data_IF_018070349158
#
_entry.id   IF_018070349158
#
_cell.length_a   1.000
_cell.length_b   1.000
_cell.length_c   1.000
_cell.angle_alpha   90.00
_cell.angle_beta   90.00
_cell.angle_gamma   90.00
#
_symmetry.space_group_name_H-M   'P 1'
#
loop_
_entity.id
_entity.type
_entity.pdbx_description
1 polymer ?
#
# COMPACT_ATOMS: atom_id res chain seq x y z
N UNK A 1 2.88 11.83 -7.57
CA UNK A 1 3.24 12.83 -8.71
C UNK A 1 2.51 11.94 -10.36
N UNK A 2 2.36 12.57 -11.29
CA UNK A 2 1.56 12.57 -12.47
C UNK A 2 3.17 12.57 -13.29
N UNK A 3 3.26 11.45 -14.63
CA UNK A 3 4.35 11.06 -15.16
C UNK A 3 3.61 10.81 -16.66
N UNK A 4 4.04 11.49 -17.40
CA UNK A 4 3.66 11.23 -19.26
C UNK A 4 4.94 10.89 -19.37
N UNK A 5 5.16 9.76 -20.42
CA UNK A 5 6.32 9.25 -20.72
C UNK A 5 5.97 9.84 -22.30
N UNK A 6 5.02 10.00 -23.04
CA UNK A 6 4.92 10.35 -24.61
C UNK A 6 6.61 11.13 -25.14
N UNK A 7 6.98 9.93 -26.26
CA UNK A 7 8.48 10.15 -26.61
C UNK A 7 9.30 9.75 -25.60
N UNK A 8 9.45 9.89 -25.00
CA UNK A 8 10.24 9.19 -23.40
C UNK A 8 10.40 7.68 -23.75
N UNK A 9 11.88 7.23 -24.16
CA UNK A 9 12.18 5.30 -24.12
C UNK A 9 13.32 5.49 -22.99
N UNK A 10 14.10 6.23 -22.02
CA UNK A 10 14.83 5.82 -21.06
C UNK A 10 14.18 4.91 -20.15
N UNK A 11 14.88 4.20 -19.49
CA UNK A 11 14.88 3.31 -18.42
C UNK A 11 13.99 3.44 -17.44
N UNK A 12 14.27 4.46 -17.12
CA UNK A 12 13.99 5.78 -15.73
C UNK A 12 13.20 6.88 -15.93
N UNK A 13 13.59 8.02 -16.03
CA UNK A 13 13.85 9.56 -15.81
C UNK A 13 14.88 10.23 -16.06
N UNK A 14 14.74 11.46 -16.39
CA UNK A 14 15.83 12.42 -16.74
C UNK A 14 16.65 12.84 -15.31
N UNK A 15 17.62 12.61 -15.67
CA UNK A 15 19.12 12.99 -14.55
C UNK A 15 18.96 11.73 -13.69
N UNK A 16 18.90 10.58 -13.74
CA UNK A 16 19.03 9.35 -13.53
C UNK A 16 19.89 8.73 -14.09
N UNK A 17 21.54 8.05 -13.79
CA UNK A 17 22.77 7.41 -14.64
C UNK A 17 21.92 6.29 -13.71
N UNK A 18 23.30 5.27 -14.60
CA UNK A 18 23.18 3.49 -14.37
C UNK A 18 24.36 3.73 -12.73
N UNK A 19 23.40 2.34 -12.09
CA UNK A 19 23.90 2.61 -10.89
C UNK A 19 25.37 2.23 -11.07
N UNK A 20 26.21 3.39 -9.50
CA UNK A 20 27.69 3.20 -9.29
C UNK A 20 28.00 2.17 -8.97
N UNK A 21 27.18 0.76 -8.15
CA UNK A 21 27.54 -0.32 -8.05
C UNK A 21 26.45 -1.05 -8.23
N UNK A 22 26.78 -2.53 -8.94
CA UNK A 22 26.16 -3.67 -8.75
C UNK A 22 26.05 -4.86 -7.94
N UNK A 23 25.52 -4.47 -7.23
CA UNK A 23 25.85 -5.74 -5.88
C UNK A 23 26.24 -6.91 -6.60
N UNK A 24 27.31 -7.93 -6.19
CA UNK A 24 27.40 -9.38 -6.95
C UNK A 24 26.54 -10.29 -6.32
N UNK A 25 26.33 -10.06 -5.02
CA UNK A 25 25.59 -10.96 -4.10
C UNK A 25 24.07 -10.84 -4.49
N UNK A 26 23.28 -10.15 -5.36
CA UNK A 26 21.93 -9.97 -5.41
C UNK A 26 21.86 -11.12 -6.69
N UNK A 27 23.05 -11.39 -7.75
CA UNK A 27 22.81 -12.35 -8.48
C UNK A 27 22.35 -13.59 -8.23
N UNK A 28 22.96 -13.92 -6.76
CA UNK A 28 22.50 -15.06 -6.15
C UNK A 28 21.95 -15.77 -5.07
N UNK A 29 21.26 -14.44 -4.73
CA UNK A 29 19.59 -14.63 -4.09
C UNK A 29 18.71 -14.98 -4.80
N UNK A 30 17.59 -16.26 -4.52
CA UNK A 30 16.50 -16.70 -4.70
C UNK A 30 15.86 -15.32 -5.31
N UNK A 31 14.92 -15.44 -6.68
CA UNK A 31 14.41 -14.43 -7.40
C UNK A 31 13.45 -13.99 -5.80
N UNK A 32 12.65 -12.82 -5.36
CA UNK A 32 11.59 -12.53 -4.80
C UNK A 32 10.31 -13.02 -5.68
N UNK A 33 10.26 -13.12 -6.76
CA UNK A 33 9.02 -13.51 -7.75
C UNK A 33 8.15 -11.82 -7.75
N UNK A 34 8.57 -11.30 -6.90
CA UNK A 34 7.03 -10.11 -7.30
C UNK A 34 7.16 -9.03 -8.45
N UNK A 35 6.09 -9.09 -8.84
CA UNK A 35 6.04 -8.44 -10.41
C UNK A 35 5.47 -7.01 -10.28
N UNK A 36 4.33 -6.51 -9.55
CA UNK A 36 4.14 -4.96 -10.15
C UNK A 36 3.49 -4.73 -8.52
N UNK A 37 3.04 -3.11 -8.37
CA UNK A 37 2.09 -2.77 -6.76
C UNK A 37 1.29 -2.66 -7.38
N UNK A 38 0.65 -3.95 -6.46
CA UNK A 38 -1.33 -3.75 -6.76
C UNK A 38 -1.89 -3.03 -5.78
N UNK A 39 -1.47 -2.56 -4.80
CA UNK A 39 -2.26 -1.59 -3.80
C UNK A 39 -1.38 -0.56 -3.07
N UNK A 40 -1.67 0.28 -2.73
CA UNK A 40 -1.04 1.33 -1.56
C UNK A 40 -2.38 2.07 -0.58
N UNK A 41 -1.83 1.38 0.81
CA UNK A 41 -3.05 1.90 1.53
C UNK A 41 -2.28 3.50 2.62
N UNK A 42 -3.59 3.94 2.48
CA UNK A 42 -3.44 5.18 3.36
C UNK A 42 -3.85 5.23 4.63
N UNK A 43 -3.28 5.08 5.91
CA UNK A 43 -3.63 5.27 7.25
C UNK A 43 -4.14 7.17 7.44
N UNK A 44 -5.72 7.13 7.97
CA UNK A 44 -6.04 8.51 8.34
C UNK A 44 -5.85 8.82 9.96
N UNK A 45 -5.94 9.96 10.48
CA UNK A 45 -6.45 10.41 11.80
C UNK A 45 -8.30 10.02 12.11
N UNK A 46 -8.33 9.82 13.27
CA UNK A 46 -9.93 9.71 13.36
C UNK A 46 -10.83 11.10 12.45
N UNK A 47 -11.54 10.48 12.07
CA UNK A 47 -12.39 11.28 11.00
C UNK A 47 -11.87 11.79 9.48
N UNK A 48 -10.94 11.18 9.23
CA UNK A 48 -10.22 11.92 8.36
C UNK A 48 -10.06 11.08 6.89
N UNK A 49 -10.81 10.17 6.83
CA UNK A 49 -11.44 9.06 6.23
C UNK A 49 -12.13 9.65 4.94
N UNK A 50 -13.31 10.10 5.43
CA UNK A 50 -13.96 10.36 4.58
C UNK A 50 -13.96 11.83 3.59
N UNK A 51 -12.98 12.94 4.04
CA UNK A 51 -12.27 14.19 3.68
C UNK A 51 -11.28 13.71 2.11
N UNK A 52 -10.81 12.65 2.74
CA UNK A 52 -9.64 12.41 1.80
C UNK A 52 -10.29 11.54 0.65
N UNK A 53 -10.79 10.61 0.96
CA UNK A 53 -11.90 10.02 -0.04
C UNK A 53 -12.65 10.70 -1.20
N UNK A 54 -13.37 12.11 -0.54
CA UNK A 54 -13.84 12.85 -1.54
C UNK A 54 -12.15 14.08 -2.35
N UNK A 55 -11.39 14.07 -1.95
CA UNK A 55 -10.39 14.19 -2.62
C UNK A 55 -10.09 13.33 -3.43
N UNK A 56 -9.94 12.45 -3.73
CA UNK A 56 -9.43 11.55 -4.94
C UNK A 56 -10.54 11.45 -5.87
N UNK A 57 -12.09 11.64 -5.71
CA UNK A 57 -13.11 11.65 -6.16
C UNK A 57 -13.31 12.91 -7.21
N UNK A 58 -12.97 13.49 -6.15
CA UNK A 58 -13.24 15.41 -6.39
C UNK A 58 -12.06 15.74 -7.63
N UNK A 59 -10.65 15.89 -7.11
CA UNK A 59 -9.97 16.32 -7.87
C UNK A 59 -9.48 15.45 -8.76
N UNK A 60 -9.27 13.56 -8.95
CA UNK A 60 -8.49 13.07 -9.99
C UNK A 60 -9.73 11.86 -10.55
N UNK A 61 -11.27 12.13 -10.21
CA UNK A 61 -11.72 11.42 -11.00
C UNK A 61 -12.16 9.82 -10.48
N UNK A 62 -11.58 9.82 -9.26
CA UNK A 62 -11.32 8.37 -8.71
C UNK A 62 -13.32 7.85 -8.23
N UNK A 63 -13.28 6.48 -7.93
CA UNK A 63 -15.09 6.07 -7.76
C UNK A 63 -14.53 5.37 -6.41
N UNK A 64 -15.53 5.45 -5.79
CA UNK A 64 -15.40 4.66 -4.43
C UNK A 64 -15.25 2.95 -4.88
N UNK A 65 -14.26 2.32 -5.24
CA UNK A 65 -14.64 0.79 -5.29
C UNK A 65 -14.90 -0.31 -4.48
N UNK A 66 -14.74 0.13 -3.20
CA UNK A 66 -15.04 -1.31 -1.89
C UNK A 66 -15.18 0.22 -0.51
N UNK A 67 -15.83 -0.58 0.12
CA UNK A 67 -15.60 -0.22 1.84
C UNK A 67 -16.12 -1.38 2.54
N UNK A 68 -15.76 -1.67 3.60
CA UNK A 68 -15.75 -1.90 5.26
C UNK A 68 -16.00 -1.16 6.05
N UNK A 69 -17.44 -1.20 6.91
CA UNK A 69 -17.32 -0.48 8.06
C UNK A 69 -16.87 -1.64 9.21
N UNK A 70 -16.93 -1.32 10.46
CA UNK A 70 -16.73 -1.52 11.67
C UNK A 70 -17.16 -2.71 12.05
N UNK A 71 -18.44 -3.22 11.61
CA UNK A 71 -19.21 -4.12 11.73
C UNK A 71 -18.76 -5.29 11.05
N UNK A 72 -18.23 -5.10 9.55
CA UNK A 72 -17.56 -6.12 9.07
C UNK A 72 -15.80 -6.33 9.46
N UNK A 73 -14.93 -5.22 10.11
CA UNK A 73 -13.68 -5.70 9.94
C UNK A 73 -13.22 -4.78 11.40
N UNK A 74 -14.27 -5.96 12.52
CA UNK A 74 -13.14 -6.05 14.02
C UNK A 74 -13.13 -7.46 14.09
N UNK A 75 -12.05 -7.32 15.64
CA UNK A 75 -11.58 -7.82 16.30
C UNK A 75 -12.26 -8.01 17.86
N UNK A 76 -12.15 -9.08 18.60
CA UNK A 76 -12.95 -8.74 19.95
C UNK A 76 -12.30 -7.63 20.28
N UNK A 77 -11.41 -7.14 19.78
CA UNK A 77 -10.34 -5.72 21.01
C UNK A 77 -10.58 -4.49 19.76
N UNK A 78 -10.75 -4.94 18.66
CA UNK A 78 -10.41 -3.36 17.91
C UNK A 78 -11.21 -3.12 16.48
N UNK A 79 -11.18 -2.36 15.85
CA UNK A 79 -11.80 -2.52 14.41
C UNK A 79 -11.42 -1.10 13.99
N UNK A 80 -11.41 -0.79 12.49
CA UNK A 80 -11.11 0.17 11.73
C UNK A 80 -12.17 0.29 10.65
N UNK A 81 -12.48 1.35 10.21
CA UNK A 81 -12.94 1.68 8.40
C UNK A 81 -11.99 1.76 7.42
N UNK A 82 -12.53 1.03 6.35
CA UNK A 82 -11.90 1.65 5.31
C UNK A 82 -12.59 1.64 3.99
N UNK A 83 -12.52 2.78 2.82
CA UNK A 83 -13.17 2.82 1.79
C UNK A 83 -11.66 2.86 1.06
N UNK A 84 -12.11 2.04 -0.04
CA UNK A 84 -10.89 1.99 -1.24
C UNK A 84 -11.30 2.95 -2.33
N UNK A 85 -10.69 3.55 -3.17
CA UNK A 85 -10.74 4.34 -4.26
C UNK A 85 -9.95 3.81 -4.98
N UNK A 86 -10.42 3.85 -6.39
CA UNK A 86 -10.05 3.26 -7.36
C UNK A 86 -9.70 4.45 -8.79
N UNK A 87 -8.82 4.38 -10.09
CA UNK A 87 -9.05 5.41 -11.43
C UNK A 87 -10.27 4.72 -12.05
N UNK A 88 -10.48 4.84 -12.89
CA UNK A 88 -11.86 4.40 -13.89
C UNK A 88 -11.53 3.38 -14.40
N UNK A 89 -10.45 3.35 -14.84
CA UNK A 89 -10.18 1.96 -15.10
C UNK A 89 -9.64 0.56 -14.53
N UNK A 90 -9.76 1.14 -13.21
CA UNK A 90 -9.66 0.10 -11.87
C UNK A 90 -8.40 -0.47 -11.78
N UNK A 91 -6.99 0.28 -12.38
CA UNK A 91 -5.46 0.27 -12.36
C UNK A 91 -4.89 0.29 -11.10
N UNK A 92 -5.69 1.19 -10.44
CA UNK A 92 -4.47 2.08 -9.57
C UNK A 92 -5.64 1.74 -8.56
N UNK A 93 -5.19 1.29 -7.15
CA UNK A 93 -6.26 1.08 -5.93
C UNK A 93 -5.48 1.91 -4.88
N UNK A 94 -6.17 2.72 -3.99
CA UNK A 94 -5.88 3.26 -2.75
C UNK A 94 -7.19 2.80 -1.24
N UNK A 95 -7.20 1.54 -1.08
CA UNK A 95 -7.53 1.55 0.55
C UNK A 95 -7.29 2.83 1.22
N UNK A 96 -8.26 3.33 1.48
CA UNK A 96 -8.13 4.69 3.50
C UNK A 96 -8.66 4.27 4.17
N UNK A 97 -7.44 4.79 5.53
CA UNK A 97 -8.52 3.81 7.14
C UNK A 97 -8.43 4.74 7.77
N UNK A 98 -9.29 4.86 8.27
CA UNK A 98 -9.29 5.63 9.60
C UNK A 98 -9.84 4.54 11.06
N UNK A 99 -9.37 5.17 12.60
CA UNK A 99 -9.42 4.34 13.48
C UNK A 99 -11.05 4.18 13.40
N UNK A 100 -11.52 3.10 14.36
CA UNK A 100 -13.03 2.71 14.88
C UNK A 100 -12.79 2.29 15.95
N UNK A 101 -13.83 2.55 16.86
CA UNK A 101 -13.66 2.27 18.46
C UNK A 101 -13.79 0.56 18.42
N UNK A 102 -13.09 0.34 19.58
CA UNK A 102 -12.72 -1.07 20.39
C UNK A 102 -12.31 -1.35 21.64
N UNK A 103 -12.04 -2.42 22.51
CA UNK A 103 -12.07 -2.60 23.37
C UNK A 103 -10.71 -2.14 24.24
N UNK A 104 -9.94 -2.23 22.78
CA UNK A 104 -8.32 -1.44 22.44
C UNK A 104 -8.61 -0.31 21.24
N UNK A 105 -7.35 0.16 21.86
CA UNK A 105 -6.82 1.47 20.68
C UNK A 105 -6.79 0.54 18.90
N UNK A 106 -7.44 1.05 18.20
CA UNK A 106 -6.91 1.04 16.82
C UNK A 106 -5.79 0.27 16.48
N UNK A 107 -5.11 -0.25 15.33
CA UNK A 107 -3.59 0.01 14.84
C UNK A 107 -3.67 0.90 13.44
N UNK A 108 -4.73 1.19 13.36
CA UNK A 108 -4.58 2.63 12.73
C UNK A 108 -3.96 3.85 13.39
N UNK A 109 -4.91 3.90 14.81
CA UNK A 109 -4.17 4.84 15.76
C UNK A 109 -3.05 4.83 16.00
N UNK A 110 -2.47 3.57 16.94
CA UNK A 110 -1.10 2.92 16.96
C UNK A 110 -0.16 4.12 15.53
N UNK A 111 -0.52 3.25 14.00
CA UNK A 111 0.26 3.92 12.90
C UNK A 111 0.36 5.92 13.21
N UNK A 112 -0.73 6.28 13.28
CA UNK A 112 -0.95 8.15 13.27
C UNK A 112 0.07 8.28 14.15
N UNK A 113 0.22 7.80 15.45
CA UNK A 113 0.55 8.55 16.50
C UNK A 113 2.28 8.02 16.64
N UNK A 114 2.74 7.10 15.85
CA UNK A 114 4.28 6.49 15.65
C UNK A 114 5.08 7.50 14.44
N UNK A 115 3.74 7.21 13.52
CA UNK A 115 4.25 8.07 12.53
C UNK A 115 4.09 9.81 12.39
N UNK A 116 2.93 10.00 13.70
CA UNK A 116 3.15 11.64 13.67
C UNK A 116 2.08 12.34 12.49
N UNK A 117 1.42 11.14 11.89
CA UNK A 117 0.34 11.90 11.33
C UNK A 117 -0.46 10.93 10.30
N UNK A 118 -1.29 11.27 8.99
CA UNK A 118 -1.76 10.32 7.99
C UNK A 118 -0.12 10.10 7.38
N UNK A 119 -0.37 8.84 6.63
CA UNK A 119 0.61 8.22 5.79
C UNK A 119 0.29 7.03 5.19
N UNK A 120 1.19 7.09 4.45
CA UNK A 120 0.94 5.34 3.89
C UNK A 120 1.41 4.44 4.89
N UNK A 121 0.75 3.23 4.86
CA UNK A 121 0.93 1.94 6.07
C UNK A 121 1.28 1.04 5.32
N UNK A 122 1.46 0.90 4.27
CA UNK A 122 1.71 -0.57 3.46
C UNK A 122 1.74 -0.47 1.82
N UNK A 123 2.69 -1.35 1.16
CA UNK A 123 2.09 -1.51 -0.74
C UNK A 123 2.12 -2.75 -0.43
N UNK A 124 0.86 -3.24 -1.18
CA UNK A 124 0.83 -4.59 -1.43
C UNK A 124 1.63 -5.14 -3.12
N UNK A 125 2.75 -5.71 -2.88
CA UNK A 125 3.37 -6.12 -4.31
C UNK A 125 2.30 -7.79 -4.89
N UNK A 126 2.17 -7.58 -5.46
CA UNK A 126 1.54 -9.05 -6.27
C UNK A 126 2.33 -10.07 -6.88
N UNK A 127 1.87 -11.11 -7.07
CA UNK A 127 2.59 -12.35 -7.68
C UNK A 127 2.03 -12.95 -8.22
N UNK A 128 2.62 -14.47 -9.34
CA UNK A 128 1.66 -15.19 -10.03
C UNK A 128 1.97 -16.68 -9.15
N UNK A 129 2.80 -16.47 -7.96
CA UNK A 129 3.76 -17.72 -7.58
C UNK A 129 3.62 -17.25 -5.71
N UNK A 130 3.12 -17.08 -5.25
CA UNK A 130 3.31 -16.11 -4.21
C UNK A 130 3.97 -17.58 -2.80
N UNK A 131 3.93 -19.14 -3.23
CA UNK A 131 4.48 -20.27 -2.42
C UNK A 131 6.19 -19.73 -2.90
N UNK A 132 6.29 -19.74 -3.73
CA UNK A 132 7.96 -19.33 -4.51
C UNK A 132 8.43 -18.03 -3.69
N UNK A 133 7.77 -17.04 -3.73
CA UNK A 133 7.60 -15.36 -3.76
C UNK A 133 8.07 -15.31 -1.72
N UNK A 134 6.71 -16.46 -0.91
CA UNK A 134 6.71 -16.33 0.53
C UNK A 134 8.54 -17.29 1.02
N UNK A 135 8.37 -17.88 0.18
CA UNK A 135 9.72 -19.10 0.87
C UNK A 135 11.14 -18.37 0.36
N UNK A 136 11.19 -17.41 -0.71
CA UNK A 136 12.54 -17.18 -1.37
C UNK A 136 12.41 -15.19 -0.70
N UNK A 137 11.37 -14.64 -0.39
CA UNK A 137 11.79 -13.96 0.53
C UNK A 137 11.90 -14.31 2.36
N UNK A 138 11.68 -14.96 2.90
CA UNK A 138 12.36 -15.69 4.24
C UNK A 138 13.39 -16.16 4.00
N UNK A 139 14.14 -17.14 3.17
CA UNK A 139 15.49 -17.27 3.05
C UNK A 139 16.23 -16.11 2.92
N UNK A 140 15.75 -14.84 1.95
CA UNK A 140 16.71 -13.87 2.18
C UNK A 140 16.34 -12.85 3.71
N UNK A 141 15.82 -13.58 4.85
CA UNK A 141 15.28 -12.74 5.57
C UNK A 141 14.44 -11.85 6.09
N UNK A 142 13.49 -11.79 5.33
CA UNK A 142 12.18 -11.18 5.72
C UNK A 142 11.60 -11.76 6.36
N UNK A 143 10.81 -11.08 7.49
CA UNK A 143 10.06 -11.55 8.31
C UNK A 143 8.31 -11.06 8.12
N UNK A 144 7.49 -11.91 8.58
CA UNK A 144 6.43 -11.96 7.99
C UNK A 144 5.90 -12.16 9.99
N UNK A 145 4.20 -11.29 9.61
CA UNK A 145 3.62 -11.92 10.77
C UNK A 145 3.24 -13.16 10.70
N UNK A 146 3.21 -13.92 11.93
CA UNK A 146 2.64 -15.34 12.29
C UNK A 146 1.06 -15.18 12.38
N UNK A 147 0.72 -16.44 12.31
CA UNK A 147 -1.04 -16.40 12.29
C UNK A 147 -1.11 -17.48 13.69
#
# INVERSE_FOLDING_TARGET
>A
TFVERTGYNGLFLPGFHAPLFCDPFLAKLPSGKLDFIDHVVGNQPDSEMVPIVEWYQRNLLFHRFWSVDDKQLQTEYSALRSIVVANYEETVKMPINEPAMGKRKSQIQEYVEYYGGAGVQHIAMNTSDIISAIRNLKERGMELMSV
#
